data_IF_096684520003
#
_entry.id   IF_096684520003
#
_cell.length_a   1.000
_cell.length_b   1.000
_cell.length_c   1.000
_cell.angle_alpha   90.00
_cell.angle_beta   90.00
_cell.angle_gamma   90.00
#
_symmetry.space_group_name_H-M   'P 1'
#
loop_
_entity.id
_entity.type
_entity.pdbx_description
1 polymer ?
#
# COMPACT_ATOMS: atom_id res chain seq x y z
N UNK A 1 -10.93 -3.52 -15.96
CA UNK A 1 -9.68 -2.25 -16.24
C UNK A 1 -8.64 -2.67 -16.83
N UNK A 2 -8.14 -1.97 -17.85
CA UNK A 2 -7.18 -2.23 -18.90
C UNK A 2 -5.74 -1.72 -17.96
N UNK A 3 -4.60 -2.53 -18.07
CA UNK A 3 -3.18 -2.49 -17.47
C UNK A 3 -2.79 -1.06 -17.73
N UNK A 4 -3.15 -0.54 -19.04
CA UNK A 4 -2.75 1.05 -19.27
C UNK A 4 -3.36 1.77 -18.74
N UNK A 5 -5.03 2.10 -18.10
CA UNK A 5 -5.26 2.17 -17.55
C UNK A 5 -4.91 2.75 -15.47
N UNK A 6 -4.14 1.48 -15.05
CA UNK A 6 -3.76 1.32 -13.91
C UNK A 6 -2.41 2.21 -13.94
N UNK A 7 -2.72 3.24 -12.80
CA UNK A 7 -1.58 4.14 -12.23
C UNK A 7 -0.62 3.01 -11.18
N UNK A 8 0.97 2.61 -11.67
CA UNK A 8 1.54 1.85 -10.74
C UNK A 8 2.76 3.17 -9.68
N UNK A 9 2.94 2.74 -8.30
CA UNK A 9 2.83 4.16 -7.76
C UNK A 9 3.84 3.19 -6.94
N UNK A 10 4.66 4.32 -6.08
CA UNK A 10 5.29 4.10 -4.53
C UNK A 10 4.41 4.84 -3.62
N UNK A 11 4.23 4.18 -2.81
CA UNK A 11 3.81 5.05 -1.83
C UNK A 11 3.78 4.38 -0.19
N UNK A 12 4.73 5.56 0.44
CA UNK A 12 5.35 5.74 2.13
C UNK A 12 4.00 6.05 3.06
N UNK A 13 3.75 5.31 3.94
CA UNK A 13 2.71 5.79 4.72
C UNK A 13 3.14 4.77 6.30
N UNK A 14 1.97 5.61 7.12
CA UNK A 14 2.52 4.76 8.59
C UNK A 14 0.95 3.96 8.66
N UNK A 15 1.37 2.61 8.76
CA UNK A 15 0.38 1.67 9.34
C UNK A 15 0.25 1.47 10.56
N UNK A 16 -0.70 0.59 11.39
CA UNK A 16 -1.22 0.08 12.77
C UNK A 16 0.36 -0.94 12.80
N UNK A 17 0.77 -0.57 13.85
CA UNK A 17 1.66 -1.84 14.86
C UNK A 17 0.66 -2.67 15.30
N UNK A 18 0.51 -3.70 15.30
CA UNK A 18 0.24 -4.57 16.38
C UNK A 18 1.21 -5.55 17.13
N UNK A 19 0.89 -5.65 18.47
CA UNK A 19 1.82 -6.54 19.04
C UNK A 19 1.75 -8.14 18.62
N UNK A 20 2.51 -8.46 19.34
CA UNK A 20 2.91 -9.71 18.89
C UNK A 20 1.71 -11.25 19.60
N UNK A 21 0.61 -10.58 20.18
CA UNK A 21 -0.97 -11.28 20.41
C UNK A 21 -0.46 -12.13 21.88
N UNK A 22 0.63 -11.19 23.17
CA UNK A 22 0.62 -11.79 24.14
C UNK A 22 0.59 -10.56 25.28
N UNK A 23 0.62 -11.00 26.49
CA UNK A 23 0.57 -10.32 28.05
C UNK A 23 2.08 -9.48 28.38
N UNK A 24 1.97 -8.12 27.34
CA UNK A 24 3.08 -7.06 28.16
C UNK A 24 2.63 -6.26 28.57
N UNK A 25 4.03 -5.45 29.53
CA UNK A 25 3.91 -4.48 30.09
C UNK A 25 2.94 -3.31 29.56
N UNK A 26 2.18 -3.13 29.92
CA UNK A 26 2.12 -1.25 29.55
C UNK A 26 2.71 -0.78 29.47
N UNK A 27 3.86 -0.20 30.10
CA UNK A 27 4.92 0.70 29.53
C UNK A 27 5.34 0.71 28.03
N UNK A 28 5.77 -0.88 27.96
CA UNK A 28 6.31 -1.58 26.59
C UNK A 28 5.23 -0.73 25.67
N UNK A 29 4.25 -1.82 26.28
CA UNK A 29 2.77 -0.99 25.03
C UNK A 29 2.63 0.73 24.45
N UNK A 30 3.42 1.28 25.64
CA UNK A 30 3.44 2.30 25.52
C UNK A 30 3.85 3.01 24.46
N UNK A 31 4.96 2.68 24.50
CA UNK A 31 6.33 2.96 23.58
C UNK A 31 5.76 2.39 22.29
N UNK A 32 4.93 1.89 21.71
CA UNK A 32 4.65 1.61 20.65
C UNK A 32 4.63 2.60 19.73
N UNK A 33 4.88 2.30 18.52
CA UNK A 33 4.93 3.39 17.11
C UNK A 33 4.50 2.94 15.93
N UNK A 34 3.33 3.75 15.13
CA UNK A 34 3.51 3.46 13.78
C UNK A 34 4.53 3.18 13.10
N UNK A 35 3.92 1.89 12.23
CA UNK A 35 5.20 1.20 11.61
C UNK A 35 5.33 2.30 10.09
N UNK A 36 6.71 2.52 9.97
CA UNK A 36 6.59 3.10 8.17
C UNK A 36 6.95 1.84 7.41
N UNK A 37 5.99 2.04 6.43
CA UNK A 37 5.90 1.00 5.72
C UNK A 37 5.97 1.94 4.04
N UNK A 38 6.12 1.05 2.93
CA UNK A 38 6.49 1.23 1.37
C UNK A 38 5.46 0.07 0.81
N UNK A 39 4.71 0.35 0.28
CA UNK A 39 3.88 -0.38 -0.60
C UNK A 39 3.64 0.19 -2.40
N UNK A 40 4.07 -0.52 -3.10
CA UNK A 40 4.22 -0.52 -4.58
C UNK A 40 3.13 -1.50 -5.16
N UNK A 41 2.57 -0.86 -6.05
CA UNK A 41 1.25 -1.53 -7.12
C UNK A 41 0.62 -0.38 -7.59
N UNK A 42 -0.30 -1.11 -8.15
CA UNK A 42 -1.46 -0.30 -9.27
C UNK A 42 -2.54 -0.11 -8.31
N UNK A 43 -2.92 1.74 -8.63
CA UNK A 43 -3.96 1.76 -8.17
C UNK A 43 -5.00 1.27 -8.95
N UNK A 44 -6.04 0.64 -7.64
CA UNK A 44 -7.67 -0.19 -8.42
C UNK A 44 -8.74 0.95 -7.65
N UNK A 45 -8.70 1.79 -6.83
CA UNK A 45 -9.45 2.71 -6.16
C UNK A 45 -8.66 3.75 -5.43
N UNK A 46 -8.82 5.12 -5.60
CA UNK A 46 -8.61 5.99 -4.93
C UNK A 46 -9.76 7.02 -4.47
N UNK A 47 -9.90 7.45 -3.50
CA UNK A 47 -10.95 8.31 -2.76
C UNK A 47 -10.60 8.89 -1.69
N UNK A 48 -11.16 10.29 -1.08
CA UNK A 48 -10.82 11.01 -0.14
C UNK A 48 -10.16 10.18 1.47
N UNK A 49 -10.85 8.79 1.58
CA UNK A 49 -10.71 8.10 2.62
C UNK A 49 -9.30 7.05 2.74
N UNK A 50 -9.57 6.47 1.20
CA UNK A 50 -8.63 5.58 1.05
C UNK A 50 -7.90 5.84 -0.50
N UNK A 51 -6.51 4.71 -0.45
CA UNK A 51 -6.13 4.00 -1.63
C UNK A 51 -6.12 2.88 -1.46
N UNK A 52 -6.21 2.21 -2.26
CA UNK A 52 -6.23 0.24 -2.77
C UNK A 52 -5.26 0.16 -3.80
N UNK A 53 -4.00 -0.60 -3.09
CA UNK A 53 -3.06 -1.29 -4.68
C UNK A 53 -3.48 -2.77 -4.63
N UNK A 54 -3.03 -3.21 -5.75
CA UNK A 54 -2.62 -4.36 -6.03
C UNK A 54 -1.05 -4.84 -6.56
N UNK A 55 -0.37 -5.64 -5.78
CA UNK A 55 1.32 -5.76 -5.81
C UNK A 55 1.00 -6.59 -7.49
N UNK A 56 -0.02 -7.29 -8.13
CA UNK A 56 0.00 -8.18 -9.29
C UNK A 56 -1.26 -8.22 -9.93
N UNK A 57 -1.65 -7.61 -11.43
CA UNK A 57 -3.04 -7.90 -11.34
C UNK A 57 -2.73 -8.45 -13.34
N UNK A 58 -3.70 -9.72 -13.60
CA UNK A 58 -4.39 -10.36 -14.38
C UNK A 58 -5.23 -9.26 -15.25
N UNK A 59 -5.25 -8.90 -16.28
CA UNK A 59 -6.11 -8.31 -17.18
C UNK A 59 -7.03 -9.08 -17.81
N UNK A 60 -6.80 -10.74 -18.03
CA UNK A 60 -7.34 -11.33 -18.41
C UNK A 60 -8.73 -11.88 -18.03
N UNK A 61 -8.14 -12.27 -16.54
CA UNK A 61 -8.79 -13.08 -15.39
C UNK A 61 -9.50 -11.80 -14.29
N UNK A 62 -9.13 -10.50 -14.89
CA UNK A 62 -9.61 -9.51 -14.05
C UNK A 62 -9.36 -9.75 -12.40
N UNK A 63 -8.22 -10.12 -11.80
CA UNK A 63 -8.05 -10.76 -10.67
C UNK A 63 -6.68 -9.80 -10.43
N UNK A 64 -6.43 -9.62 -8.87
CA UNK A 64 -5.08 -8.94 -8.41
C UNK A 64 -4.79 -10.08 -7.15
N UNK A 65 -3.04 -9.40 -6.69
CA UNK A 65 -2.62 -10.30 -5.80
C UNK A 65 -1.99 -9.11 -5.13
N UNK A 66 -1.88 -9.93 -3.34
CA UNK A 66 -1.23 -8.94 -2.68
C UNK A 66 -1.89 -6.72 -2.17
N UNK A 67 -2.91 -7.81 -2.13
CA UNK A 67 -4.25 -6.42 -2.43
C UNK A 67 -3.72 -5.52 -0.92
N UNK A 68 -3.97 -4.23 -0.75
CA UNK A 68 -3.21 -3.23 0.38
C UNK A 68 -4.52 -1.84 0.73
N UNK A 69 -5.17 -1.78 1.56
CA UNK A 69 -5.70 -0.24 1.71
C UNK A 69 -5.05 0.55 2.16
N UNK A 70 -4.87 1.63 1.81
CA UNK A 70 -3.85 2.64 2.73
C UNK A 70 -5.09 3.79 2.84
N UNK A 71 -5.37 4.30 4.11
CA UNK A 71 -5.75 5.37 4.69
C UNK A 71 -5.42 6.53 4.43
N UNK A 72 -5.81 7.43 3.30
CA UNK A 72 -5.28 8.41 2.30
C UNK A 72 -4.37 9.36 3.54
N UNK A 73 -5.28 10.14 5.00
CA UNK A 73 -4.83 10.60 6.00
C UNK A 73 -3.53 10.36 6.21
N UNK A 74 -2.73 8.86 6.21
CA UNK A 74 -1.32 8.01 6.82
C UNK A 74 -0.39 8.05 5.59
N UNK A 75 -0.80 8.32 4.61
CA UNK A 75 0.14 8.22 3.37
C UNK A 75 1.34 9.73 3.83
N UNK A 76 2.39 9.46 3.92
CA UNK A 76 3.18 10.66 3.77
C UNK A 76 3.71 11.23 2.64
N UNK A 77 4.09 9.97 1.30
CA UNK A 77 4.79 10.00 0.05
C UNK A 77 3.91 9.09 -0.58
N UNK A 78 3.48 9.80 -2.56
CA UNK A 78 3.45 9.22 -3.29
C UNK A 78 4.16 9.62 -4.52
N UNK A 79 4.38 8.58 -5.21
CA UNK A 79 4.45 8.15 -6.42
C UNK A 79 4.56 8.02 -7.64
N UNK A 80 3.69 8.47 -8.53
CA UNK A 80 3.74 7.94 -9.81
C UNK A 80 4.91 7.15 -10.68
N UNK A 81 5.29 5.88 -10.75
CA UNK A 81 6.13 5.03 -11.55
C UNK A 81 5.55 5.11 -13.22
N UNK A 82 6.58 6.51 -13.80
CA UNK A 82 6.96 6.10 -15.08
C UNK A 82 7.32 5.25 -15.39
N UNK A 83 6.77 3.97 -16.61
CA UNK A 83 7.67 3.04 -16.37
C UNK A 83 8.54 3.27 -17.43
N UNK A 84 9.97 2.47 -17.16
CA UNK A 84 10.77 2.45 -17.93
C UNK A 84 10.58 0.63 -18.55
N UNK A 85 9.85 0.90 -19.32
CA UNK A 85 9.86 -0.05 -20.47
C UNK A 85 10.49 -0.56 -21.88
N UNK A 86 11.49 -0.07 -21.34
CA UNK A 86 12.64 -0.76 -21.95
C UNK A 86 13.45 -1.77 -21.01
N UNK A 87 13.37 -2.54 -21.13
CA UNK A 87 14.84 -3.29 -20.46
C UNK A 87 14.95 -4.45 -22.02
N UNK A 88 15.67 -4.07 -22.33
CA UNK A 88 16.53 -4.86 -23.48
C UNK A 88 16.95 -6.07 -23.09
#
# INVERSE_FOLDING_TARGET
MKKDELQIVVIDWLDAMSDDNTWQDLKELQEQKLRPVTSVGYIIKEDNDSVILVSSFDEESQCGGGGVVIPTNCITKKIVLKGQFNVE
#
